data_IF_219215750036
#
_entry.id   IF_219215750036
#
_cell.length_a   1.000
_cell.length_b   1.000
_cell.length_c   1.000
_cell.angle_alpha   90.00
_cell.angle_beta   90.00
_cell.angle_gamma   90.00
#
_symmetry.space_group_name_H-M   'P 1'
#
loop_
_entity.id
_entity.type
_entity.pdbx_description
1 polymer ?
#
# COMPACT_ATOMS: atom_id res chain seq x y z
N UNK A 1 -35.83 24.74 -0.87
CA UNK A 1 -35.68 23.30 0.31
C UNK A 1 -34.62 22.88 -0.27
N UNK A 2 -33.07 23.26 -0.24
CA UNK A 2 -31.79 22.53 -0.73
C UNK A 2 -31.67 21.44 0.14
N UNK A 3 -32.03 20.51 -0.11
CA UNK A 3 -31.60 19.00 0.44
C UNK A 3 -30.11 18.74 0.67
N UNK A 4 -29.57 18.94 1.96
CA UNK A 4 -28.15 19.08 2.39
C UNK A 4 -27.74 17.61 2.46
N UNK A 5 -27.42 17.00 0.77
CA UNK A 5 -26.92 15.60 0.82
C UNK A 5 -25.51 15.49 2.06
N UNK A 6 -25.99 15.03 3.11
CA UNK A 6 -25.31 14.75 4.12
C UNK A 6 -24.34 13.42 3.41
N UNK A 7 -22.95 13.93 3.11
CA UNK A 7 -21.55 12.80 2.31
C UNK A 7 -21.51 12.05 3.71
N UNK A 8 -22.47 10.93 3.19
CA UNK A 8 -21.58 9.66 4.35
C UNK A 8 -20.34 9.61 4.02
N UNK A 9 -19.29 9.43 5.19
CA UNK A 9 -17.77 9.08 4.28
C UNK A 9 -17.64 7.72 3.09
N UNK A 10 -17.21 7.69 2.56
CA UNK A 10 -17.45 6.62 1.32
C UNK A 10 -16.02 5.64 1.79
N UNK A 11 -17.50 4.30 1.92
CA UNK A 11 -17.46 3.36 2.27
C UNK A 11 -15.45 2.81 1.65
N UNK A 12 -14.67 2.02 2.58
CA UNK A 12 -13.41 1.71 2.01
C UNK A 12 -13.77 0.58 1.05
N UNK A 13 -12.54 0.80 0.17
CA UNK A 13 -12.76 -1.00 -0.38
C UNK A 13 -11.66 -1.44 -1.49
N UNK A 14 -10.92 -2.71 -1.18
CA UNK A 14 -9.99 -2.64 -1.37
C UNK A 14 -9.56 -3.88 -2.72
N UNK A 15 -8.98 -4.05 -3.22
CA UNK A 15 -8.63 -5.20 -4.22
C UNK A 15 -7.87 -6.48 -3.31
N UNK A 16 -7.85 -7.30 -3.32
CA UNK A 16 -7.39 -8.37 -3.16
C UNK A 16 -7.15 -10.08 -3.83
N UNK A 17 -6.43 -11.03 -3.80
CA UNK A 17 -6.08 -12.04 -4.12
C UNK A 17 -5.63 -13.00 -3.12
N UNK A 18 -6.70 -14.53 -3.16
CA UNK A 18 -6.62 -15.26 -2.74
C UNK A 18 -5.24 -16.02 -2.52
N UNK A 19 -4.30 -16.86 -1.58
CA UNK A 19 -3.54 -17.44 -1.15
C UNK A 19 -2.95 -18.41 -1.90
N UNK A 20 -3.72 -19.09 -3.14
CA UNK A 20 -4.05 -20.43 -3.63
C UNK A 20 -3.14 -21.14 -4.26
N UNK A 21 -2.46 -20.23 -5.07
CA UNK A 21 -0.66 -20.72 -5.54
C UNK A 21 0.22 -19.55 -5.17
N UNK A 22 0.16 -19.39 -3.56
CA UNK A 22 1.00 -18.43 -2.87
C UNK A 22 2.00 -19.46 -1.93
N UNK A 23 3.42 -18.86 -2.78
CA UNK A 23 4.97 -19.88 -2.63
C UNK A 23 5.74 -18.89 -2.57
N UNK A 24 7.28 -19.11 -2.15
CA UNK A 24 8.15 -18.74 -2.26
C UNK A 24 9.05 -19.40 -3.63
N UNK A 25 9.08 -19.49 -4.73
CA UNK A 25 9.84 -20.50 -5.79
C UNK A 25 11.32 -19.62 -6.39
N UNK A 26 11.44 -18.36 -6.42
CA UNK A 26 12.27 -17.41 -6.59
C UNK A 26 13.07 -16.31 -5.84
N UNK A 27 13.65 -15.96 -6.06
CA UNK A 27 14.44 -14.40 -5.16
C UNK A 27 14.35 -13.42 -5.58
N UNK A 28 13.81 -12.07 -5.83
CA UNK A 28 13.76 -11.30 -6.39
C UNK A 28 13.75 -9.80 -5.47
N UNK A 29 14.25 -10.54 -4.07
CA UNK A 29 14.66 -9.47 -2.98
C UNK A 29 14.81 -10.52 -1.94
N UNK A 30 15.69 -9.41 -0.75
CA UNK A 30 16.68 -10.24 0.52
C UNK A 30 15.46 -10.64 1.25
N UNK A 31 14.40 -10.63 1.20
CA UNK A 31 13.53 -11.92 2.14
C UNK A 31 13.45 -13.32 1.86
N UNK A 32 13.00 -13.31 0.14
CA UNK A 32 13.20 -14.45 0.07
C UNK A 32 14.40 -15.52 -0.24
N UNK A 33 13.57 -17.07 0.59
CA UNK A 33 14.50 -18.14 0.59
C UNK A 33 13.78 -18.99 0.27
N UNK A 34 14.33 -19.69 -1.16
CA UNK A 34 13.12 -20.80 -1.94
C UNK A 34 13.60 -22.04 -1.28
N UNK A 35 14.65 -22.26 -0.64
CA UNK A 35 15.06 -23.53 0.08
C UNK A 35 14.47 -23.67 1.20
N UNK A 36 14.31 -22.29 1.74
CA UNK A 36 13.32 -22.40 3.45
C UNK A 36 12.23 -22.61 3.36
N UNK A 37 11.69 -22.12 2.22
CA UNK A 37 9.88 -22.05 1.87
C UNK A 37 9.94 -23.95 1.38
N UNK A 38 11.09 -24.65 0.49
CA UNK A 38 10.45 -25.65 0.35
C UNK A 38 10.64 -26.77 1.21
N UNK A 39 11.16 -26.56 2.59
CA UNK A 39 11.38 -27.34 3.85
C UNK A 39 9.92 -27.35 4.73
N UNK A 40 9.30 -26.21 4.22
CA UNK A 40 7.57 -25.88 5.35
C UNK A 40 6.94 -25.92 4.29
N UNK A 41 7.13 -26.28 3.09
CA UNK A 41 5.87 -26.02 2.26
C UNK A 41 4.42 -25.72 2.81
N UNK A 42 4.05 -26.90 3.21
CA UNK A 42 2.88 -27.63 3.60
C UNK A 42 2.63 -26.81 4.86
N UNK A 43 3.10 -26.50 6.00
CA UNK A 43 2.96 -25.87 7.21
C UNK A 43 2.59 -24.24 6.67
N UNK A 44 3.42 -23.94 5.95
CA UNK A 44 3.39 -21.92 5.48
C UNK A 44 2.29 -21.95 4.27
N UNK A 45 1.98 -22.96 3.48
CA UNK A 45 1.05 -23.09 2.70
C UNK A 45 -0.37 -22.72 3.57
N UNK A 46 -0.67 -23.72 4.32
CA UNK A 46 -1.49 -23.63 5.26
C UNK A 46 -1.72 -22.46 6.35
N UNK A 47 -0.76 -22.17 6.78
CA UNK A 47 -0.55 -20.83 7.67
C UNK A 47 -1.00 -19.48 6.36
N UNK A 48 -0.40 -19.59 5.64
CA UNK A 48 -0.92 -18.08 4.69
C UNK A 48 -2.19 -18.26 4.63
N UNK A 49 -2.96 -19.30 4.35
CA UNK A 49 -4.89 -19.47 3.97
C UNK A 49 -5.33 -18.48 5.28
N UNK A 50 -4.35 -19.05 6.25
CA UNK A 50 -5.40 -18.87 8.05
C UNK A 50 -5.33 -17.00 7.57
N UNK A 51 -3.70 -17.24 7.87
CA UNK A 51 -3.79 -15.06 7.77
C UNK A 51 -4.24 -14.65 7.03
N UNK A 52 -4.22 -15.03 5.60
CA UNK A 52 -4.84 -13.86 4.13
C UNK A 52 -6.44 -13.62 4.95
N UNK A 53 -6.85 -15.20 5.46
CA UNK A 53 -8.74 -15.17 5.67
C UNK A 53 -9.04 -14.23 6.93
N UNK A 54 -7.90 -13.83 7.82
CA UNK A 54 -8.05 -13.49 8.97
C UNK A 54 -7.77 -11.95 8.62
N UNK A 55 -7.08 -11.72 7.58
CA UNK A 55 -6.86 -9.71 7.78
C UNK A 55 -7.90 -9.59 6.55
N UNK A 56 -8.73 -10.42 5.94
CA UNK A 56 -9.67 -10.02 4.73
C UNK A 56 -10.98 -10.29 5.63
N UNK A 57 -11.19 -10.93 7.07
CA UNK A 57 -11.86 -10.91 7.66
C UNK A 57 -11.98 -9.81 8.64
N UNK A 58 -10.86 -9.53 9.15
CA UNK A 58 -10.70 -7.56 9.59
C UNK A 58 -11.25 -6.57 8.71
N UNK A 59 -10.91 -6.58 7.74
CA UNK A 59 -11.37 -5.67 6.75
C UNK A 59 -13.03 -5.64 6.44
N UNK A 60 -13.54 -6.73 6.29
CA UNK A 60 -14.81 -6.75 6.27
C UNK A 60 -15.56 -6.19 7.55
N UNK A 61 -15.23 -6.55 9.14
CA UNK A 61 -15.50 -6.19 9.82
C UNK A 61 -15.20 -4.80 10.47
N UNK A 62 -13.88 -4.09 9.71
CA UNK A 62 -14.05 -2.91 9.74
C UNK A 62 -14.88 -2.20 8.43
N UNK A 63 -16.27 -2.74 8.12
CA UNK A 63 -17.05 -1.84 7.11
C UNK A 63 -17.00 -1.89 5.76
N UNK A 64 -15.14 -2.27 5.47
CA UNK A 64 -14.92 -2.42 3.71
C UNK A 64 -15.84 -3.48 3.00
N UNK A 65 -15.90 -2.83 1.40
CA UNK A 65 -16.06 -4.05 0.32
C UNK A 65 -14.16 -3.95 -0.11
N UNK A 66 -14.53 -5.63 -0.47
CA UNK A 66 -13.27 -6.48 -0.91
C UNK A 66 -13.56 -7.07 -2.28
N UNK A 67 -13.15 -6.79 -3.23
CA UNK A 67 -12.72 -7.29 -4.60
C UNK A 67 -12.01 -8.48 -4.54
N UNK A 68 -11.90 -9.54 -5.29
CA UNK A 68 -10.73 -10.29 -5.33
C UNK A 68 -10.54 -10.78 -7.14
N UNK A 69 -9.24 -10.26 -6.86
CA UNK A 69 -8.93 -10.85 -8.50
C UNK A 69 -8.92 -12.49 -8.16
N UNK A 70 -9.34 -13.23 -9.17
CA UNK A 70 -8.82 -14.81 -9.68
C UNK A 70 -7.43 -15.06 -9.15
N UNK A 71 -6.75 -15.99 -8.21
CA UNK A 71 -5.60 -16.46 -8.37
C UNK A 71 -5.10 -17.28 -9.53
N UNK A 72 -3.87 -17.16 -9.86
CA UNK A 72 -3.53 -17.98 -11.22
C UNK A 72 -2.06 -19.07 -11.14
N UNK A 73 -1.98 -20.16 -10.91
CA UNK A 73 -1.28 -20.73 -10.50
C UNK A 73 0.37 -20.31 -11.80
N UNK A 74 1.14 -21.08 -10.88
CA UNK A 74 2.50 -20.37 -11.49
C UNK A 74 2.64 -18.75 -10.98
N UNK A 75 1.76 -18.09 -10.80
CA UNK A 75 2.04 -16.56 -10.42
C UNK A 75 1.88 -16.64 -8.84
N UNK A 76 2.53 -16.93 -7.93
CA UNK A 76 2.21 -16.80 -6.85
C UNK A 76 2.51 -15.67 -5.94
N UNK A 77 2.86 -14.29 -6.61
CA UNK A 77 3.02 -13.18 -6.03
C UNK A 77 1.78 -12.58 -6.43
N UNK A 78 1.04 -12.74 -7.17
CA UNK A 78 -0.30 -12.56 -7.45
C UNK A 78 -1.21 -11.96 -6.03
N UNK A 79 -0.90 -12.26 -5.07
CA UNK A 79 -1.55 -12.07 -3.78
C UNK A 79 -1.03 -10.60 -3.23
N UNK A 80 -0.35 -10.07 -3.91
CA UNK A 80 0.45 -8.63 -3.55
C UNK A 80 -0.15 -7.74 -4.69
N UNK A 81 -1.56 -7.39 -4.46
CA UNK A 81 -2.11 -6.73 -4.53
C UNK A 81 -2.21 -5.06 -4.78
N UNK A 82 -1.35 -4.80 -4.03
CA UNK A 82 -0.73 -3.51 -3.87
C UNK A 82 0.31 -3.02 -4.68
N UNK A 83 0.88 -4.04 -5.73
CA UNK A 83 1.38 -3.63 -6.57
C UNK A 83 0.88 -3.41 -7.87
N UNK A 84 -0.35 -4.04 -7.82
CA UNK A 84 -0.88 -3.76 -9.09
C UNK A 84 -1.44 -2.43 -10.08
N UNK A 85 -1.38 -1.54 -9.42
CA UNK A 85 -1.84 -0.07 -10.02
C UNK A 85 -1.59 0.75 -8.57
N UNK A 86 -1.53 2.13 -9.64
CA UNK A 86 -1.47 3.17 -8.59
C UNK A 86 -3.03 3.69 -8.77
N UNK A 87 -4.10 4.22 -7.81
CA UNK A 87 -5.33 3.83 -7.90
C UNK A 87 -5.78 5.70 -6.80
N UNK A 88 -6.60 6.48 -7.72
CA UNK A 88 -6.81 7.90 -7.30
C UNK A 88 -7.67 7.76 -7.88
N UNK A 89 -9.06 8.87 -7.52
CA UNK A 89 -9.97 9.20 -8.13
C UNK A 89 -10.61 8.67 -8.90
N UNK A 90 -10.80 7.58 -8.79
CA UNK A 90 -11.07 6.24 -9.71
C UNK A 90 -9.86 6.32 -11.20
N UNK A 91 -9.37 6.27 -11.13
CA UNK A 91 -8.33 6.54 -12.21
C UNK A 91 -7.37 5.29 -11.81
N UNK A 92 -7.15 4.69 -12.57
CA UNK A 92 -6.11 3.53 -12.74
C UNK A 92 -4.90 3.61 -13.78
N UNK A 93 -3.43 3.86 -12.94
CA UNK A 93 -2.59 3.42 -13.16
C UNK A 93 -1.90 2.01 -13.44
N UNK A 94 -1.98 1.00 -14.20
CA UNK A 94 -1.49 -0.35 -14.17
C UNK A 94 -0.11 -0.32 -13.83
N UNK A 95 0.50 -1.11 -13.12
CA UNK A 95 2.01 -1.19 -12.89
C UNK A 95 2.38 -2.02 -13.85
N UNK A 96 3.86 -1.46 -13.64
CA UNK A 96 4.97 -1.85 -14.66
C UNK A 96 6.16 -2.95 -13.77
N UNK A 97 6.00 -4.37 -14.23
CA UNK A 97 7.09 -4.88 -12.92
C UNK A 97 8.47 -5.28 -13.37
N UNK A 98 9.45 -4.69 -12.58
CA UNK A 98 10.65 -4.84 -13.36
C UNK A 98 11.22 -5.93 -13.61
N UNK A 99 10.68 -7.08 -12.64
CA UNK A 99 11.48 -8.27 -12.79
C UNK A 99 10.32 -9.37 -13.35
N UNK A 100 11.16 -10.24 -14.09
CA UNK A 100 10.34 -10.87 -15.36
C UNK A 100 9.34 -12.32 -14.92
N UNK A 101 9.54 -12.70 -13.35
CA UNK A 101 8.80 -13.60 -12.35
C UNK A 101 7.63 -12.68 -12.44
N UNK A 102 7.51 -11.86 -12.26
CA UNK A 102 6.25 -10.74 -11.99
C UNK A 102 5.41 -10.61 -13.31
N UNK A 103 6.25 -10.26 -14.49
CA UNK A 103 5.86 -9.50 -15.79
C UNK A 103 4.49 -9.92 -15.87
N UNK A 104 3.93 -11.49 -16.41
CA UNK A 104 2.54 -12.20 -16.54
C UNK A 104 1.95 -11.83 -15.55
N UNK A 105 1.79 -10.81 -13.85
CA UNK A 105 0.40 -10.52 -13.68
C UNK A 105 0.12 -9.49 -14.10
N UNK A 106 0.89 -8.74 -15.26
CA UNK A 106 -0.04 -7.71 -15.82
C UNK A 106 -0.49 -7.79 -16.39
N UNK A 107 -1.20 -8.66 -17.42
CA UNK A 107 -2.35 -8.95 -18.03
C UNK A 107 -3.51 -9.17 -17.36
N UNK A 108 -3.51 -10.10 -16.05
CA UNK A 108 -4.20 -10.50 -15.17
C UNK A 108 -4.68 -9.39 -14.55
N UNK A 109 -3.98 -8.36 -13.69
CA UNK A 109 -4.46 -6.91 -13.11
C UNK A 109 -5.15 -6.32 -13.94
N UNK A 110 -4.88 -6.04 -15.28
CA UNK A 110 -5.85 -5.21 -16.39
C UNK A 110 -6.51 -5.83 -16.56
N UNK A 111 -6.81 -7.09 -16.95
CA UNK A 111 -8.01 -7.66 -16.92
C UNK A 111 -9.47 -7.33 -15.87
N UNK A 112 -9.07 -7.78 -14.42
CA UNK A 112 -9.18 -7.14 -13.40
C UNK A 112 -9.90 -5.59 -12.95
N UNK A 113 -8.63 -4.58 -13.48
CA UNK A 113 -9.54 -2.98 -13.53
C UNK A 113 -10.18 -3.26 -14.80
N UNK A 114 -10.20 -3.52 -15.65
CA UNK A 114 -11.06 -3.97 -16.92
C UNK A 114 -12.59 -3.91 -16.49
N UNK A 115 -12.74 -5.13 -15.57
CA UNK A 115 -14.13 -5.55 -15.16
C UNK A 115 -14.29 -4.97 -14.02
N UNK A 116 -13.37 -4.01 -13.20
CA UNK A 116 -14.01 -2.80 -12.36
C UNK A 116 -14.64 -1.61 -12.76
N UNK A 117 -13.67 -1.67 -14.46
CA UNK A 117 -14.10 -0.38 -14.97
C UNK A 117 -15.57 -0.43 -15.82
N UNK A 118 -15.92 -1.46 -16.33
CA UNK A 118 -17.45 -2.18 -16.86
C UNK A 118 -18.08 -1.93 -15.97
N UNK A 119 -18.07 -2.72 -14.47
CA UNK A 119 -18.88 -2.47 -13.35
C UNK A 119 -19.10 -0.60 -13.28
N UNK A 120 -18.51 0.00 -13.30
CA UNK A 120 -18.43 1.37 -12.41
C UNK A 120 -18.01 1.48 -11.03
N UNK A 121 -16.94 0.60 -11.17
CA UNK A 121 -16.16 0.93 -9.96
C UNK A 121 -15.27 1.95 -10.17
N UNK A 122 -14.35 2.43 -11.21
CA UNK A 122 -13.33 3.03 -11.76
C UNK A 122 -13.73 3.53 -13.06
N UNK A 123 -12.99 5.16 -13.22
CA UNK A 123 -13.81 5.52 -14.58
C UNK A 123 -12.51 5.32 -15.30
N UNK A 124 -11.33 4.95 -15.23
CA UNK A 124 -9.72 4.61 -16.45
C UNK A 124 -8.94 3.83 -15.65
N UNK A 125 -8.28 3.28 -16.99
CA UNK A 125 -7.67 2.18 -16.83
C UNK A 125 -6.16 2.64 -17.93
N UNK A 126 -5.11 3.26 -17.32
CA UNK A 126 -4.41 2.84 -18.16
C UNK A 126 -2.72 2.64 -18.12
N UNK A 127 -2.32 2.17 -19.22
CA UNK A 127 -1.10 1.38 -19.08
C UNK A 127 0.28 1.99 -18.65
N UNK A 128 1.40 2.11 -18.01
CA UNK A 128 2.47 2.41 -18.27
C UNK A 128 3.49 2.78 -19.35
N UNK A 129 4.06 3.56 -19.45
CA UNK A 129 4.62 3.20 -21.12
C UNK A 129 5.88 2.65 -21.01
N UNK A 130 5.95 1.48 -22.44
CA UNK A 130 7.39 0.88 -22.34
C UNK A 130 8.36 1.44 -21.92
N UNK A 131 9.63 0.45 -21.03
CA UNK A 131 10.96 0.71 -20.59
C UNK A 131 10.77 1.94 -19.26
N UNK A 132 9.28 2.33 -18.54
CA UNK A 132 9.35 2.51 -17.18
C UNK A 132 9.04 1.87 -16.28
N UNK A 133 9.29 1.19 -14.98
CA UNK A 133 8.52 0.59 -13.95
C UNK A 133 7.82 1.37 -13.34
N UNK A 134 6.99 0.95 -12.62
CA UNK A 134 6.29 1.25 -11.22
C UNK A 134 5.57 -0.03 -11.15
N UNK A 135 5.69 -0.14 -9.65
CA UNK A 135 5.06 -1.05 -9.61
C UNK A 135 4.11 -0.79 -7.66
N UNK A 136 3.43 0.16 -8.87
CA UNK A 136 1.59 0.00 -8.29
C UNK A 136 1.87 1.22 -6.84
N UNK A 137 0.80 0.80 -5.84
CA UNK A 137 0.48 1.32 -5.01
C UNK A 137 1.76 1.09 -3.76
N UNK A 138 2.24 0.24 -3.93
CA UNK A 138 3.47 -0.04 -3.09
C UNK A 138 4.69 0.53 -3.06
N UNK A 139 4.78 1.04 -4.49
CA UNK A 139 6.46 1.85 -4.05
C UNK A 139 5.23 3.58 -4.39
N UNK A 140 4.20 3.74 -5.04
CA UNK A 140 3.49 5.17 -5.21
C UNK A 140 2.39 5.27 -4.37
N UNK A 141 2.78 5.53 -3.11
CA UNK A 141 1.77 5.99 -1.61
C UNK A 141 1.03 7.41 -1.51
N UNK A 142 0.06 7.28 -1.83
CA UNK A 142 -0.95 8.53 -1.23
C UNK A 142 -1.23 8.96 -0.20
N UNK A 143 -0.35 9.90 0.16
CA UNK A 143 -0.96 10.71 1.87
C UNK A 143 -1.83 11.96 1.75
N UNK A 144 -3.06 11.41 1.72
CA UNK A 144 -4.18 12.14 1.97
C UNK A 144 -3.80 13.39 2.47
N UNK A 145 -3.41 13.73 3.66
CA UNK A 145 -3.37 14.69 4.61
C UNK A 145 -2.54 15.84 3.95
N UNK A 146 -1.54 15.54 2.91
CA UNK A 146 -1.03 16.75 2.24
C UNK A 146 -1.18 16.24 0.82
N UNK A 147 -2.24 15.77 0.49
CA UNK A 147 -2.67 15.43 -0.95
C UNK A 147 -1.60 15.49 -2.05
N UNK A 148 -0.60 14.18 -1.63
CA UNK A 148 0.66 14.19 -3.12
C UNK A 148 0.89 12.55 -2.61
N UNK A 149 1.90 12.40 -3.48
CA UNK A 149 2.25 11.07 -3.49
C UNK A 149 3.76 10.96 -3.42
N UNK A 150 3.78 10.03 -2.23
CA UNK A 150 5.16 9.43 -1.76
C UNK A 150 5.72 8.47 -3.01
N UNK A 151 6.58 8.45 -3.54
CA UNK A 151 7.03 7.81 -4.63
C UNK A 151 8.39 7.07 -4.40
N UNK A 152 8.54 5.55 -4.14
CA UNK A 152 9.97 5.19 -4.12
C UNK A 152 10.38 5.32 -5.50
N UNK A 153 11.98 5.18 -5.64
CA UNK A 153 13.00 4.46 -6.52
C UNK A 153 13.96 3.98 -6.65
N UNK A 154 14.72 3.57 -7.25
CA UNK A 154 16.05 2.91 -7.31
C UNK A 154 15.41 0.94 -7.49
N UNK A 155 14.95 0.21 -6.53
CA UNK A 155 15.20 -1.02 -6.57
C UNK A 155 14.06 -1.08 -7.52
N UNK A 156 13.13 -1.08 -7.49
CA UNK A 156 11.31 -1.17 -8.20
C UNK A 156 10.81 -0.12 -9.12
N UNK A 157 10.75 0.74 -9.00
CA UNK A 157 10.23 2.15 -9.76
C UNK A 157 11.27 2.78 -10.11
N UNK A 158 11.06 3.16 -11.54
CA UNK A 158 12.18 4.56 -11.82
C UNK A 158 11.39 5.50 -12.10
N UNK A 159 12.60 6.36 -11.75
CA UNK A 159 12.46 7.60 -11.16
C UNK A 159 11.70 8.77 -12.43
N UNK A 160 11.84 8.17 -13.77
CA UNK A 160 10.96 8.84 -14.92
C UNK A 160 9.96 8.17 -14.31
N UNK A 161 8.99 7.48 -13.76
CA UNK A 161 7.69 7.32 -13.44
C UNK A 161 7.17 8.79 -12.51
N UNK A 162 7.84 9.35 -12.26
CA UNK A 162 7.59 10.47 -11.59
C UNK A 162 6.27 11.55 -12.38
N UNK A 163 6.84 11.90 -13.48
CA UNK A 163 5.92 12.90 -14.11
C UNK A 163 4.76 12.37 -15.12
N UNK A 164 4.59 11.12 -15.17
CA UNK A 164 4.01 10.48 -15.64
C UNK A 164 2.52 10.18 -14.48
N UNK A 165 3.18 9.67 -13.23
CA UNK A 165 2.52 9.91 -12.08
C UNK A 165 1.67 11.44 -11.84
N UNK A 166 2.26 12.19 -11.71
CA UNK A 166 1.95 13.96 -11.65
C UNK A 166 1.19 13.79 -12.26
N UNK A 167 1.11 13.64 -13.77
CA UNK A 167 0.00 14.53 -15.08
C UNK A 167 -0.93 13.32 -14.98
N UNK A 168 -1.05 11.63 -14.74
CA UNK A 168 -2.28 11.20 -15.10
C UNK A 168 -2.98 11.72 -13.90
N UNK A 169 -2.92 12.22 -12.28
CA UNK A 169 -3.37 11.78 -11.49
C UNK A 169 -3.44 13.47 -11.02
N UNK A 170 -2.77 14.29 -11.46
CA UNK A 170 -2.61 16.06 -11.60
C UNK A 170 -2.32 16.47 -9.25
N UNK A 171 -1.34 15.12 -9.39
CA UNK A 171 -1.13 15.34 -7.88
C UNK A 171 0.23 15.64 -7.88
N UNK A 172 0.66 16.47 -7.13
CA UNK A 172 2.19 16.12 -6.54
C UNK A 172 2.98 15.35 -6.18
N UNK A 173 4.17 15.18 -6.65
CA UNK A 173 4.96 13.10 -6.65
C UNK A 173 6.53 13.30 -6.15
N UNK A 174 6.71 13.09 -4.68
CA UNK A 174 7.71 13.44 -4.11
C UNK A 174 8.73 11.79 -3.95
N UNK A 175 9.30 11.85 -5.08
CA UNK A 175 10.05 10.52 -5.34
C UNK A 175 11.48 10.62 -4.54
N UNK A 176 11.61 9.47 -3.81
CA UNK A 176 12.39 9.43 -2.87
C UNK A 176 13.08 7.67 -2.79
N UNK A 177 14.41 8.11 -2.71
CA UNK A 177 15.77 6.70 -3.15
C UNK A 177 15.62 6.28 -2.29
N UNK A 178 15.19 4.68 -2.33
CA UNK A 178 15.32 3.67 -0.91
C UNK A 178 16.82 3.49 -1.04
N UNK A 179 17.11 3.29 -0.12
CA UNK A 179 19.00 2.96 0.50
C UNK A 179 18.87 1.93 1.10
N UNK A 180 17.68 1.07 1.66
CA UNK A 180 18.06 -0.37 2.21
C UNK A 180 17.28 -1.14 1.30
N UNK A 181 17.87 -2.17 0.76
CA UNK A 181 17.32 -3.46 -0.05
C UNK A 181 16.65 -4.02 0.55
N UNK A 182 16.44 -4.42 2.09
CA UNK A 182 15.10 -4.91 3.22
C UNK A 182 13.87 -4.56 2.94
N UNK A 183 13.57 -2.59 2.17
CA UNK A 183 12.77 -2.04 2.46
C UNK A 183 12.78 -1.26 0.87
N UNK A 184 12.55 -2.32 -0.10
CA UNK A 184 12.46 -2.33 -1.46
C UNK A 184 11.10 -1.63 -2.18
N UNK A 185 10.40 -1.45 -1.41
CA UNK A 185 9.01 -0.95 -1.81
C UNK A 185 8.95 0.29 -1.06
N UNK A 186 8.39 1.24 -0.84
CA UNK A 186 7.86 2.82 -0.57
C UNK A 186 7.02 1.97 0.92
N UNK A 187 5.95 1.57 0.37
CA UNK A 187 4.92 0.77 1.76
C UNK A 187 5.74 -0.30 2.52
N UNK A 188 6.49 -0.70 1.98
CA UNK A 188 7.82 -1.36 3.49
C UNK A 188 8.21 -0.30 4.58
N UNK A 189 8.54 1.10 4.00
CA UNK A 189 9.52 1.98 4.29
C UNK A 189 8.68 3.63 4.74
N UNK A 190 7.40 3.48 4.69
CA UNK A 190 6.17 4.50 5.34
C UNK A 190 5.15 4.10 4.88
N UNK A 191 4.30 4.80 5.76
CA UNK A 191 2.80 4.95 5.83
C UNK A 191 2.41 6.16 6.30
N UNK A 192 1.54 6.49 5.40
CA UNK A 192 0.96 7.93 5.96
C UNK A 192 -0.43 7.72 6.53
N UNK A 193 -0.15 8.32 7.81
CA UNK A 193 -1.43 8.22 8.56
C UNK A 193 -2.97 8.95 8.65
N UNK A 194 -4.30 8.90 8.51
CA UNK A 194 -5.29 9.14 9.15
C UNK A 194 -5.35 10.55 9.79
N UNK A 195 -4.32 10.73 10.59
CA UNK A 195 -4.28 11.98 11.51
C UNK A 195 -3.06 12.85 10.83
N UNK A 196 -2.39 12.46 9.47
CA UNK A 196 -1.56 13.14 9.02
C UNK A 196 -0.26 13.02 9.75
N UNK A 197 0.06 12.00 10.57
CA UNK A 197 1.61 11.39 11.12
C UNK A 197 1.82 10.64 9.62
N UNK A 198 3.14 10.71 9.45
CA UNK A 198 4.13 9.78 8.77
C UNK A 198 4.68 8.85 9.86
N UNK A 199 4.19 7.48 9.73
CA UNK A 199 5.18 6.40 10.25
C UNK A 199 6.29 6.34 9.16
N UNK A 200 7.33 6.27 9.40
CA UNK A 200 8.23 5.68 8.58
C UNK A 200 9.11 5.39 9.29
N UNK A 201 10.54 4.53 8.59
CA UNK A 201 11.97 3.99 8.90
C UNK A 201 12.97 4.78 8.34
N UNK A 202 13.63 5.34 8.99
CA UNK A 202 14.28 6.56 8.87
C UNK A 202 15.69 5.84 7.83
N UNK A 203 15.99 4.87 8.48
CA UNK A 203 17.32 3.88 7.32
C UNK A 203 16.62 3.45 6.30
N UNK A 204 16.01 3.65 5.90
CA UNK A 204 15.10 3.23 4.67
C UNK A 204 15.28 3.97 3.33
N UNK A 205 15.80 5.44 3.95
CA UNK A 205 15.91 6.80 2.78
C UNK A 205 17.40 7.12 2.33
N UNK A 206 17.98 7.59 1.87
CA UNK A 206 19.27 8.20 1.51
C UNK A 206 19.07 10.04 2.65
N UNK A 207 20.12 10.49 2.56
CA UNK A 207 20.26 12.09 3.47
C UNK A 207 19.11 12.45 2.61
N UNK A 208 19.14 12.67 1.55
CA UNK A 208 18.50 13.80 0.64
C UNK A 208 16.86 13.29 0.65
N UNK A 209 16.67 11.85 0.51
CA UNK A 209 15.25 11.54 0.90
C UNK A 209 14.41 12.20 2.25
N UNK A 210 15.54 11.98 3.16
CA UNK A 210 15.37 11.95 4.49
C UNK A 210 15.26 13.51 4.82
N UNK A 211 15.67 14.85 4.34
CA UNK A 211 15.77 15.91 3.96
C UNK A 211 13.86 16.39 3.28
N UNK A 212 14.32 15.46 2.63
CA UNK A 212 12.63 16.09 1.38
C UNK A 212 11.57 15.09 2.28
N UNK A 213 11.68 15.01 3.26
CA UNK A 213 10.66 14.07 4.58
C UNK A 213 10.62 15.53 5.07
N UNK A 214 11.27 15.91 5.96
CA UNK A 214 11.40 16.66 6.82
C UNK A 214 10.98 18.25 6.35
N UNK A 215 10.69 18.45 5.06
CA UNK A 215 10.76 19.72 4.72
C UNK A 215 9.49 19.59 4.66
N UNK A 216 8.50 18.35 4.64
CA UNK A 216 7.10 18.31 4.65
C UNK A 216 6.24 17.77 5.09
N UNK A 217 6.89 17.33 6.77
CA UNK A 217 6.63 16.77 7.65
C UNK A 217 7.14 17.29 9.19
N UNK A 218 6.67 17.80 9.57
CA UNK A 218 6.96 18.35 10.91
C UNK A 218 7.37 17.08 11.56
N UNK A 219 7.98 17.70 12.66
CA UNK A 219 9.34 16.88 13.72
C UNK A 219 8.00 15.91 14.63
N UNK A 220 7.14 16.67 14.77
CA UNK A 220 6.00 16.15 15.57
C UNK A 220 4.99 15.00 14.92
N UNK A 221 4.74 15.67 13.69
CA UNK A 221 3.93 14.44 12.56
C UNK A 221 4.77 13.20 12.25
N UNK A 222 5.99 12.96 12.75
CA UNK A 222 7.08 11.61 12.14
C UNK A 222 7.04 10.81 13.09
N UNK A 223 6.55 9.35 13.14
CA UNK A 223 6.64 8.73 13.56
C UNK A 223 7.94 8.09 13.35
N UNK A 224 9.28 7.99 13.87
CA UNK A 224 9.97 6.90 13.60
C UNK A 224 10.03 5.61 13.99
N UNK A 225 9.76 4.55 12.92
CA UNK A 225 9.84 3.23 13.76
C UNK A 225 11.28 2.83 13.78
N UNK A 226 11.45 2.13 14.97
CA UNK A 226 12.72 1.11 14.85
C UNK A 226 12.93 0.41 14.58
N UNK A 227 14.68 -0.33 14.82
CA UNK A 227 14.84 -1.48 13.73
C UNK A 227 13.64 -2.73 14.55
N UNK A 228 13.43 -3.10 15.69
CA UNK A 228 12.28 -4.03 16.03
C UNK A 228 11.25 -4.39 15.02
N UNK A 229 10.82 -3.07 14.86
CA UNK A 229 9.73 -3.06 14.72
C UNK A 229 9.47 -2.93 13.05
N UNK A 230 10.56 -2.39 12.52
CA UNK A 230 11.16 -2.11 11.22
C UNK A 230 11.69 -4.06 10.17
N UNK A 231 11.71 -4.96 10.64
CA UNK A 231 12.16 -5.98 10.08
C UNK A 231 11.01 -6.86 10.43
N UNK A 232 10.10 -6.66 11.15
CA UNK A 232 8.77 -7.06 11.16
C UNK A 232 7.50 -6.50 10.33
N UNK A 233 8.01 -5.02 9.32
CA UNK A 233 7.45 -5.15 8.43
C UNK A 233 6.12 -3.84 9.28
N UNK A 234 6.40 -3.24 10.31
CA UNK A 234 5.20 -2.56 10.82
C UNK A 234 5.01 -1.20 9.76
N UNK A 235 5.73 -0.41 9.48
CA UNK A 235 5.10 0.23 8.49
C UNK A 235 4.63 -0.28 7.49
N UNK A 236 4.55 -1.69 6.46
CA UNK A 236 3.82 -1.99 6.05
C UNK A 236 2.26 -2.42 6.53
N UNK A 237 1.47 -1.12 6.49
CA UNK A 237 0.07 -0.75 7.44
C UNK A 237 -1.15 -0.56 6.79
N UNK A 238 -2.29 -1.44 6.89
CA UNK A 238 -4.04 -0.91 6.11
C UNK A 238 -4.38 0.43 7.03
N UNK A 239 -4.22 1.47 6.73
CA UNK A 239 -5.44 2.51 6.96
C UNK A 239 -6.99 2.08 7.18
N UNK A 240 -7.69 2.08 8.04
CA UNK A 240 -9.14 2.15 7.76
C UNK A 240 -9.34 3.06 9.02
N UNK A 241 -10.03 4.50 8.58
CA UNK A 241 -10.18 5.29 9.67
C UNK A 241 -9.20 5.59 10.64
N UNK A 242 -9.47 5.52 12.19
CA UNK A 242 -8.68 5.24 13.06
C UNK A 242 -8.16 3.99 13.11
N UNK A 243 -8.25 2.96 12.71
CA UNK A 243 -8.03 1.74 12.75
C UNK A 243 -6.40 1.27 11.84
N UNK A 244 -5.31 1.11 12.62
CA UNK A 244 -4.45 0.53 12.02
C UNK A 244 -3.98 -0.80 11.95
N UNK A 245 -4.29 -1.25 10.71
CA UNK A 245 -4.13 -2.87 10.53
C UNK A 245 -2.72 -3.15 10.50
N UNK A 246 -1.64 -3.61 11.42
CA UNK A 246 -0.57 -4.06 11.65
C UNK A 246 -0.37 -5.37 11.15
N UNK A 247 0.86 -5.91 10.65
CA UNK A 247 1.64 -7.07 10.91
C UNK A 247 2.18 -7.08 11.72
N UNK A 248 3.11 -6.36 12.65
CA UNK A 248 3.34 -6.38 14.12
C UNK A 248 3.49 -5.04 14.67
N UNK A 249 3.68 -4.62 15.85
CA UNK A 249 3.24 -3.61 16.69
C UNK A 249 4.04 -4.02 18.23
N UNK A 250 5.36 -3.23 18.10
CA UNK A 250 5.73 -3.52 19.42
C UNK A 250 4.91 -2.64 20.52
N UNK A 251 4.76 -2.62 22.14
CA UNK A 251 4.47 -2.29 22.84
C UNK A 251 4.73 -0.40 23.19
N UNK A 252 6.38 -0.25 22.86
CA UNK A 252 6.46 1.04 22.64
C UNK A 252 5.71 1.71 21.31
N UNK A 253 5.56 1.26 20.34
CA UNK A 253 4.86 1.89 19.02
C UNK A 253 3.44 1.72 19.32
N UNK A 254 2.50 0.73 19.96
CA UNK A 254 1.10 1.01 20.30
C UNK A 254 1.20 2.32 21.04
N UNK A 255 1.66 2.33 21.77
CA UNK A 255 1.94 3.24 23.18
C UNK A 255 1.79 4.85 22.05
N UNK A 256 2.80 4.78 21.26
CA UNK A 256 2.97 6.19 20.78
C UNK A 256 1.20 6.12 19.50
N UNK A 257 0.85 5.25 18.98
CA UNK A 257 -0.22 5.26 18.38
C UNK A 257 -1.14 5.15 19.11
N UNK A 258 -1.77 4.51 20.11
CA UNK A 258 -2.71 4.91 20.60
C UNK A 258 -2.67 6.56 21.96
N UNK A 259 -2.25 6.73 22.08
CA UNK A 259 -1.56 8.49 22.46
C UNK A 259 -1.97 9.00 21.28
N UNK A 260 -2.01 8.84 19.60
CA UNK A 260 -2.35 9.82 19.18
C UNK A 260 -3.85 9.49 18.29
N UNK A 261 -4.27 8.61 18.96
CA UNK A 261 -5.90 8.25 19.14
C UNK A 261 -5.90 6.98 18.09
N UNK A 262 -4.98 6.29 17.75
CA UNK A 262 -5.26 5.31 16.55
C UNK A 262 -5.42 4.02 17.12
N UNK A 263 -6.36 3.32 16.91
CA UNK A 263 -6.85 1.75 17.34
C UNK A 263 -5.74 0.97 16.59
N UNK A 264 -5.29 -0.07 17.34
CA UNK A 264 -3.79 -1.05 16.63
C UNK A 264 -4.87 -2.59 16.62
N UNK A 265 -4.63 -2.79 15.38
CA UNK A 265 -5.01 -4.33 14.83
C UNK A 265 -3.73 -4.81 14.22
N UNK A 266 -3.48 -5.93 15.05
CA UNK A 266 -2.40 -6.82 15.32
C UNK A 266 -2.56 -7.99 14.27
N UNK A 267 -2.35 -7.78 13.05
CA UNK A 267 -2.58 -9.15 12.17
C UNK A 267 -1.06 -9.62 11.69
N UNK A 268 -0.69 -10.96 12.17
CA UNK A 268 0.45 -11.61 11.85
C UNK A 268 0.02 -12.03 10.86
N UNK A 269 1.39 -12.04 9.83
CA UNK A 269 2.01 -12.12 8.61
C UNK A 269 2.79 -13.27 8.06
N UNK A 270 3.46 -14.07 8.85
CA UNK A 270 4.81 -14.84 9.21
C UNK A 270 4.51 -15.33 7.97
N UNK A 271 4.27 -16.22 6.92
CA UNK A 271 4.03 -16.67 6.05
C UNK A 271 4.26 -15.57 5.09
N UNK A 272 3.36 -14.35 5.13
CA UNK A 272 4.11 -13.48 3.64
C UNK A 272 5.34 -12.74 3.64
N UNK A 273 5.79 -12.74 4.98
CA UNK A 273 6.98 -12.27 5.52
C UNK A 273 8.33 -13.15 4.44
N UNK A 274 8.26 -14.15 4.67
CA UNK A 274 9.02 -14.85 3.76
C UNK A 274 9.28 -14.57 2.52
N UNK A 275 7.98 -13.70 1.64
CA UNK A 275 7.86 -13.34 0.53
C UNK A 275 8.79 -11.35 0.12
N UNK A 276 8.21 -10.84 1.85
CA UNK A 276 8.70 -9.62 2.19
C UNK A 276 7.76 -8.54 1.91
N UNK A 277 6.31 -9.75 2.13
CA UNK A 277 5.21 -8.47 1.97
C UNK A 277 4.27 -8.89 3.01
N UNK A 278 3.59 -7.81 3.58
CA UNK A 278 2.52 -7.88 5.02
C UNK A 278 0.94 -7.04 4.40
N UNK A 279 0.86 -6.23 5.77
CA UNK A 279 -1.19 -6.17 5.41
C UNK A 279 -0.89 -4.91 4.19
N UNK A 280 -0.15 -4.08 3.84
CA UNK A 280 -0.37 -3.21 2.77
C UNK A 280 -0.35 -3.77 1.57
N UNK A 281 0.99 -4.52 1.42
CA UNK A 281 1.38 -5.36 0.36
C UNK A 281 0.03 -6.42 -0.74
N UNK A 282 -0.82 -6.94 0.44
CA UNK A 282 -1.48 -7.84 0.45
C UNK A 282 -3.61 -6.96 0.03
N UNK A 283 -3.20 -5.55 -0.11
CA UNK A 283 -4.18 -4.87 -0.43
C UNK A 283 -4.02 -3.68 -1.27
N UNK A 284 -4.92 -3.53 -2.36
CA UNK A 284 -4.55 -1.84 -3.01
C UNK A 284 -6.16 -1.35 -2.65
N UNK A 285 -6.34 0.16 -2.03
CA UNK A 285 -7.11 0.82 -1.96
C UNK A 285 -7.64 1.08 -3.07
N UNK A 286 -8.85 1.34 -3.51
CA UNK A 286 -9.98 1.87 -4.68
C UNK A 286 -10.42 2.85 -4.47
N UNK A 287 -11.19 3.17 -3.23
CA UNK A 287 -11.77 4.28 -2.78
C UNK A 287 -11.08 5.86 -2.64
N UNK A 288 -9.59 6.00 -2.49
CA UNK A 288 -8.45 7.49 -2.75
C UNK A 288 -9.63 8.30 -3.50
N UNK A 289 -9.82 9.26 -2.71
CA UNK A 289 -9.87 10.89 -3.42
C UNK A 289 -8.76 11.59 -3.12
N UNK A 290 -8.55 12.69 -4.15
CA UNK A 290 -7.49 13.74 -4.33
C UNK A 290 -8.30 15.08 -3.06
N UNK A 291 -9.63 15.20 -3.04
CA UNK A 291 -10.11 16.17 -2.67
C UNK A 291 -9.76 16.27 -0.93
N UNK A 292 -9.66 17.69 -0.78
CA UNK A 292 -9.20 17.39 0.70
C UNK A 292 -10.69 17.14 1.63
N UNK A 293 -9.90 16.47 2.95
CA UNK A 293 -10.91 16.43 4.46
C UNK A 293 -10.35 17.69 4.84
N UNK A 294 -10.99 18.82 4.56
CA UNK A 294 -10.97 20.41 5.22
C UNK A 294 -11.65 21.40 4.91
N UNK A 295 -12.18 21.29 3.68
CA UNK A 295 -12.25 22.77 2.89
C UNK A 295 -13.47 23.56 2.69
N UNK A 296 -14.86 22.89 3.50
CA UNK A 296 -15.98 22.98 3.84
C UNK A 296 -16.39 23.30 5.05
N UNK A 297 -15.44 24.28 6.31
CA UNK A 297 -15.49 24.85 7.45
C UNK A 297 -15.10 26.23 7.44
N UNK A 298 -15.41 27.03 7.06
CA UNK A 298 -14.97 28.45 7.37
C UNK A 298 -16.09 29.63 6.29
N UNK A 299 -16.69 29.27 5.65
CA UNK A 299 -17.71 30.52 4.76
C UNK A 299 -19.22 30.97 5.57
N UNK A 300 -19.02 29.96 6.92
CA UNK A 300 -20.29 30.34 7.72
C UNK A 300 -20.50 31.39 8.90
N UNK A 301 -19.21 32.18 8.68
CA UNK A 301 -19.45 33.03 10.08
C UNK A 301 -18.93 34.67 9.33
N UNK A 302 -19.15 35.08 8.31
CA UNK A 302 -19.63 36.83 8.06
C UNK A 302 -20.79 36.25 6.97
N UNK A 303 -21.88 36.64 7.74
CA UNK A 303 -23.62 37.18 7.39
C UNK A 303 -23.95 37.49 8.26
#
# INVERSE_FOLDING_TARGET
>A
MTTATTNSPAKPRFLMCRPEHFSVIYSINPWMNPGGWAREQASLAASSHRQWARLHRTLLDLGADVDLVPPVDGLPDLVFTANAAVVLDRKVLLARFRHPERQAEEAHFEAAFRRLQAHGAVDSVTRMPDGITLEGAGDCVFDQARGLFWMGHGPRTDQRARPIVADLFATDVVALELADPRFYHMDTALCPLTGGELLYIPGAFTDIGRAAIAARVAPEQRIAVDEKDAVRLAANTVCVGDVLVMPACSPRLRAILTERGYRVEVNPLPAFLRSGGAAFCLTLRLDRRSGSVGAEQDDAAVA
#
